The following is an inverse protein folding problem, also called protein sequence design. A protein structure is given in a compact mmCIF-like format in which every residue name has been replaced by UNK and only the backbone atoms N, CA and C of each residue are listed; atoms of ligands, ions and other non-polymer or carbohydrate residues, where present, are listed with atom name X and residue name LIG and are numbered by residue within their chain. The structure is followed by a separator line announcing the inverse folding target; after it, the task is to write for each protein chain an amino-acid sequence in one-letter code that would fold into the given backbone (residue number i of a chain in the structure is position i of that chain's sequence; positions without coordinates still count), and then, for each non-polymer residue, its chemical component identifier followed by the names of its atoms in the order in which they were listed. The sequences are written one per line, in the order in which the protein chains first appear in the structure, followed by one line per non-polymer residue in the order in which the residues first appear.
data_IF_665820467333
#
_entry.id   IF_665820467333
#
_cell.length_a   1.000
_cell.length_b   1.000
_cell.length_c   1.000
_cell.angle_alpha   90.00
_cell.angle_beta   90.00
_cell.angle_gamma   90.00
#
_symmetry.space_group_name_H-M   'P 1'
#
loop_
_entity.id
_entity.type
_entity.pdbx_description
1 polymer ?
#
# COMPACT_ATOMS: atom_id res chain seq x y z
N UNK A 1 4.63 -7.77 17.57
CA UNK A 1 4.02 -7.18 16.51
C UNK A 1 4.48 -5.77 16.58
N UNK A 2 4.96 -5.00 16.37
CA UNK A 2 5.26 -3.58 15.95
C UNK A 2 3.96 -2.66 15.31
N UNK A 3 2.92 -2.67 15.79
CA UNK A 3 2.08 -1.86 14.67
C UNK A 3 2.91 -0.88 13.70
N UNK A 4 3.34 -0.70 13.00
CA UNK A 4 3.88 0.16 12.35
C UNK A 4 3.09 1.50 12.07
N UNK A 5 3.93 2.49 12.86
CA UNK A 5 3.32 3.57 13.08
C UNK A 5 3.27 4.78 11.84
N UNK A 6 2.53 4.37 11.28
CA UNK A 6 2.26 5.02 9.93
C UNK A 6 1.42 6.54 10.21
N UNK A 7 2.27 7.69 9.90
CA UNK A 7 1.51 8.91 10.69
C UNK A 7 0.29 9.15 9.71
N UNK A 8 -0.59 9.97 9.63
CA UNK A 8 -1.83 10.72 8.94
C UNK A 8 -0.90 10.93 7.80
N UNK A 9 0.34 11.79 7.63
CA UNK A 9 0.89 12.34 6.48
C UNK A 9 1.37 11.38 6.07
N UNK A 10 1.70 10.22 5.84
CA UNK A 10 2.20 8.94 5.59
C UNK A 10 1.25 8.45 4.52
N UNK A 11 0.08 8.21 5.21
CA UNK A 11 -1.04 7.46 4.68
C UNK A 11 -1.52 8.74 3.36
N UNK A 12 -1.56 9.44 3.73
CA UNK A 12 -1.81 10.65 2.76
C UNK A 12 -0.56 10.55 0.92
N UNK A 13 0.93 10.46 1.88
CA UNK A 13 1.54 10.50 0.58
C UNK A 13 1.05 9.09 0.06
N UNK A 14 0.59 7.50 0.48
CA UNK A 14 0.25 7.00 0.05
C UNK A 14 -0.89 7.07 -1.18
N UNK A 15 -1.84 8.18 -0.70
CA UNK A 15 -2.77 7.91 -2.24
C UNK A 15 -2.18 9.14 -2.57
N UNK A 16 -1.64 9.87 -2.67
CA UNK A 16 -1.19 10.72 -4.20
C UNK A 16 0.08 10.63 -4.56
N UNK A 17 0.76 9.36 -4.14
CA UNK A 17 2.13 9.34 -5.00
C UNK A 17 2.46 7.54 -5.27
N UNK A 18 3.59 7.49 -5.69
CA UNK A 18 3.41 5.66 -6.40
C UNK A 18 4.43 5.53 -5.30
N UNK A 19 5.00 4.54 -5.28
CA UNK A 19 5.63 3.34 -4.09
C UNK A 19 7.00 3.87 -3.99
N UNK A 20 7.95 4.07 -5.34
CA UNK A 20 8.93 4.91 -4.96
C UNK A 20 9.23 6.32 -4.65
N UNK A 21 8.24 6.99 -5.26
CA UNK A 21 8.46 8.30 -4.42
C UNK A 21 8.21 7.86 -2.81
N UNK A 22 6.85 7.35 -2.30
CA UNK A 22 7.02 7.42 -0.80
C UNK A 22 7.86 6.93 -0.44
N UNK A 23 8.79 5.79 -1.07
CA UNK A 23 9.47 5.28 -0.28
C UNK A 23 11.00 6.26 0.00
N UNK A 24 10.89 7.00 -0.78
CA UNK A 24 11.92 8.27 -0.99
C UNK A 24 11.51 9.83 -0.05
N UNK A 25 10.47 10.15 -0.26
CA UNK A 25 9.97 10.97 0.70
C UNK A 25 9.83 10.35 2.23
N UNK A 26 9.55 9.40 2.74
CA UNK A 26 9.41 8.65 3.62
C UNK A 26 10.55 7.99 4.78
N UNK A 27 11.52 7.59 3.60
CA UNK A 27 12.70 6.88 4.14
C UNK A 27 12.15 5.53 4.37
N UNK A 28 11.38 5.06 4.59
CA UNK A 28 10.83 4.05 4.53
C UNK A 28 11.41 2.57 3.65
N UNK A 29 11.50 1.61 3.78
CA UNK A 29 12.00 0.42 2.81
C UNK A 29 10.59 0.75 1.33
N UNK A 30 11.24 0.33 0.27
CA UNK A 30 9.91 -0.11 -0.76
C UNK A 30 8.74 -1.29 -0.55
N UNK A 31 9.47 -1.93 -0.28
CA UNK A 31 8.09 -3.67 0.32
C UNK A 31 7.57 -3.18 1.49
N UNK A 32 8.10 -2.25 2.70
CA UNK A 32 6.96 -1.86 3.55
C UNK A 32 6.18 -1.27 2.97
N UNK A 33 6.19 0.00 1.93
CA UNK A 33 5.79 0.73 1.31
C UNK A 33 4.47 -0.16 0.59
N UNK A 34 4.86 -1.09 -0.30
CA UNK A 34 4.29 -2.01 -0.72
C UNK A 34 2.92 -2.49 0.18
N UNK A 35 4.00 -3.50 1.17
CA UNK A 35 2.70 -3.85 2.27
C UNK A 35 2.18 -2.85 2.77
N UNK A 36 2.54 -2.01 3.19
CA UNK A 36 1.29 -0.80 3.40
C UNK A 36 -0.19 0.01 2.32
N UNK A 37 0.64 -0.43 1.24
CA UNK A 37 -0.51 -0.09 0.13
C UNK A 37 -1.19 -1.32 -0.01
N UNK A 38 -0.90 -2.08 0.05
CA UNK A 38 -1.52 -3.63 -0.02
C UNK A 38 -2.73 -3.71 0.95
N UNK A 39 -2.08 -3.30 2.41
CA UNK A 39 -2.88 -3.33 3.45
C UNK A 39 -4.21 -2.47 3.20
N UNK A 40 -3.89 -1.42 3.21
CA UNK A 40 -5.16 -0.23 2.62
C UNK A 40 -5.76 -0.14 1.94
N UNK A 41 -5.68 -0.90 0.44
CA UNK A 41 -6.40 -1.37 -1.06
C UNK A 41 -7.33 -2.57 -0.12
N UNK A 42 -6.88 -3.43 0.48
CA UNK A 42 -7.73 -4.23 1.20
C UNK A 42 -8.46 -3.38 2.32
N UNK A 43 -8.38 -2.87 3.33
CA UNK A 43 -9.23 -2.08 4.15
C UNK A 43 -10.11 -1.12 3.25
N UNK A 44 -10.12 -0.43 2.23
CA UNK A 44 -10.99 0.25 1.46
C UNK A 44 -11.59 0.15 0.21
N UNK A 45 -11.37 -0.80 -0.50
CA UNK A 45 -11.35 -1.57 -1.88
C UNK A 45 -11.71 -3.06 -1.74
N UNK A 46 -11.84 -3.94 -0.44
CA UNK A 46 -11.99 -5.35 -0.37
C UNK A 46 -11.42 -6.08 -1.23
N UNK A 47 -9.97 -5.64 -1.56
CA UNK A 47 -8.95 -6.15 -2.72
C UNK A 47 -8.60 -7.49 -1.92
N UNK A 48 -8.66 -7.87 -1.10
CA UNK A 48 -8.88 -9.33 -0.43
C UNK A 48 -10.05 -10.60 -1.27
N UNK A 49 -10.81 -9.69 -1.13
CA UNK A 49 -12.03 -10.66 -2.46
C UNK A 49 -12.11 -9.76 -3.70
N UNK A 50 -11.80 -9.12 -4.17
CA UNK A 50 -12.08 -8.29 -5.44
C UNK A 50 -10.63 -7.86 -6.12
N UNK A 51 -9.69 -8.50 -5.80
CA UNK A 51 -8.57 -8.86 -6.61
C UNK A 51 -8.65 -8.49 -8.23
N UNK A 52 -8.31 -7.23 -8.36
CA UNK A 52 -8.43 -7.27 -10.14
C UNK A 52 -7.36 -7.73 -11.13
N UNK A 53 -5.96 -7.45 -10.43
CA UNK A 53 -4.90 -8.44 -10.71
C UNK A 53 -5.16 -10.04 -10.65
N UNK A 54 -5.73 -10.63 -10.06
CA UNK A 54 -5.57 -12.34 -9.64
C UNK A 54 -7.11 -12.49 -10.76
N UNK A 55 -7.58 -11.47 -11.45
CA UNK A 55 -8.67 -11.89 -12.37
C UNK A 55 -8.00 -11.83 -13.94
N UNK A 56 -7.04 -11.28 -14.03
CA UNK A 56 -6.04 -11.53 -15.60
C UNK A 56 -4.79 -12.93 -15.46
N UNK A 57 -4.99 -13.37 -14.04
CA UNK A 57 -3.87 -15.03 -14.23
C UNK A 57 -4.73 -16.17 -14.76
N UNK A 58 -6.34 -16.05 -15.13
CA UNK A 58 -6.74 -16.82 -15.73
C UNK A 58 -7.13 -17.21 -17.02
N UNK A 59 -6.47 -16.28 -18.00
CA UNK A 59 -6.58 -16.32 -18.94
C UNK A 59 -5.60 -17.15 -20.02
#
# INVERSE_FOLDING_TARGET
MERENWSVEDLVLLARHGNQSVAELTGRDIEEVRARRLQRNIEINCWDKFDPERAHEAD
#
